data_IF_110124772491
#
_entry.id   IF_110124772491
#
_cell.length_a   1.000
_cell.length_b   1.000
_cell.length_c   1.000
_cell.angle_alpha   90.00
_cell.angle_beta   90.00
_cell.angle_gamma   90.00
#
_symmetry.space_group_name_H-M   'P 1'
#
loop_
_entity.id
_entity.type
_entity.pdbx_description
1 polymer ?
#
# COMPACT_ATOMS: atom_id res chain seq x y z
N UNK A 1 8.52 6.77 2.22
CA UNK A 1 8.86 5.69 2.80
C UNK A 1 7.83 4.51 2.10
N UNK A 2 8.39 3.40 2.37
CA UNK A 2 7.53 1.98 2.22
C UNK A 2 6.44 1.47 3.24
N UNK A 3 5.19 1.05 2.98
CA UNK A 3 4.27 1.17 4.16
C UNK A 3 3.66 -0.03 3.17
N UNK A 4 4.57 -1.27 3.21
CA UNK A 4 4.76 -2.60 2.25
C UNK A 4 3.66 -3.33 2.85
N UNK A 5 2.50 -4.19 2.26
CA UNK A 5 1.18 -4.99 2.94
C UNK A 5 0.42 -3.91 3.89
N UNK A 6 0.16 -2.78 3.74
CA UNK A 6 -0.83 -1.63 4.47
C UNK A 6 -2.22 -1.72 3.84
N UNK A 7 -2.73 -1.87 4.24
CA UNK A 7 -4.57 -1.28 4.02
C UNK A 7 -4.32 0.08 3.52
N UNK A 8 -5.22 0.53 2.44
CA UNK A 8 -5.50 2.20 2.39
C UNK A 8 -5.99 2.75 3.54
N UNK A 9 -6.78 1.84 3.93
CA UNK A 9 -7.22 3.00 5.16
C UNK A 9 -6.35 3.36 6.61
N UNK A 10 -5.33 1.94 6.69
CA UNK A 10 -4.53 2.65 7.57
C UNK A 10 -3.18 3.32 7.13
N UNK A 11 -3.16 3.28 5.71
CA UNK A 11 -1.99 4.09 4.92
C UNK A 11 -2.75 6.00 5.54
N UNK A 12 -4.16 5.73 5.25
CA UNK A 12 -4.47 7.30 5.21
C UNK A 12 -4.48 7.76 6.86
N UNK A 13 -4.52 6.92 7.33
CA UNK A 13 -4.54 7.15 9.10
C UNK A 13 -2.75 7.49 9.47
N UNK A 14 -2.52 7.02 9.10
CA UNK A 14 -0.62 6.99 9.28
C UNK A 14 -0.31 8.14 8.62
N UNK A 15 -0.68 8.85 7.04
CA UNK A 15 -0.42 9.85 6.42
C UNK A 15 -1.07 10.95 7.74
N UNK A 16 -1.71 11.05 8.30
CA UNK A 16 -2.59 12.31 8.76
C UNK A 16 -2.40 12.33 10.29
N UNK A 17 -1.50 10.74 11.19
CA UNK A 17 -0.94 11.27 12.59
C UNK A 17 -0.28 11.13 12.84
N UNK A 18 0.98 10.84 11.81
CA UNK A 18 2.24 10.20 11.80
C UNK A 18 3.42 11.38 10.93
N UNK A 19 3.03 10.44 9.84
CA UNK A 19 4.07 10.97 8.44
C UNK A 19 3.82 12.33 8.26
N UNK A 20 2.63 12.74 8.18
CA UNK A 20 2.43 14.10 7.73
C UNK A 20 2.88 15.36 8.59
N UNK A 21 2.67 15.32 10.28
CA UNK A 21 3.56 15.82 10.87
C UNK A 21 5.20 15.82 10.93
N UNK A 22 5.64 14.38 10.75
CA UNK A 22 6.65 14.28 10.82
C UNK A 22 7.66 14.82 9.41
N UNK A 23 6.93 15.11 8.93
CA UNK A 23 7.24 16.01 7.28
C UNK A 23 7.57 14.82 5.88
N UNK A 24 7.45 13.66 6.44
CA UNK A 24 7.26 12.95 5.29
C UNK A 24 7.03 13.39 4.05
N UNK A 25 7.41 13.31 2.75
CA UNK A 25 6.58 13.94 1.55
C UNK A 25 5.95 12.70 0.90
N UNK A 26 6.38 11.69 0.84
CA UNK A 26 5.14 10.49 -0.44
C UNK A 26 5.64 9.22 0.73
N UNK A 27 4.54 8.27 0.18
CA UNK A 27 4.33 6.99 0.70
C UNK A 27 4.80 6.29 -0.52
N UNK A 28 5.02 4.82 -0.59
CA UNK A 28 5.35 3.64 -1.91
C UNK A 28 3.92 2.39 -1.12
N UNK A 29 3.55 2.48 -1.67
CA UNK A 29 2.48 0.78 -1.37
C UNK A 29 2.95 0.28 -2.09
N UNK A 30 1.86 -1.56 -1.62
CA UNK A 30 1.95 -2.44 -2.49
C UNK A 30 1.36 -2.49 -3.57
N UNK A 31 1.64 -3.12 -4.68
CA UNK A 31 0.67 -2.80 -5.75
C UNK A 31 -1.27 -2.70 -5.80
N UNK A 32 -1.51 -2.08 -6.26
CA UNK A 32 -3.11 -1.36 -5.97
C UNK A 32 -3.92 -2.38 -7.13
N UNK A 33 -3.44 -3.00 -8.37
CA UNK A 33 -4.11 -3.30 -8.93
C UNK A 33 -4.68 -4.91 -8.82
N UNK A 34 -6.06 -5.15 -9.33
CA UNK A 34 -6.19 -6.89 -9.44
C UNK A 34 -4.96 -8.06 -9.28
N UNK A 35 -4.82 -8.36 -8.47
CA UNK A 35 -4.08 -9.76 -8.56
C UNK A 35 -4.82 -11.36 -8.38
N UNK A 36 -3.59 -12.26 -8.17
CA UNK A 36 -3.79 -13.68 -8.21
C UNK A 36 -4.68 -13.55 -6.32
N UNK A 37 -5.42 -14.89 -6.59
CA UNK A 37 -5.72 -14.62 -4.62
C UNK A 37 -4.77 -16.00 -4.39
N UNK A 38 -4.43 -15.31 -3.25
CA UNK A 38 -3.31 -16.11 -2.06
C UNK A 38 -3.36 -15.27 -0.75
N UNK A 39 -2.43 -15.59 0.41
CA UNK A 39 -2.16 -14.86 1.73
C UNK A 39 -0.86 -14.61 1.45
N UNK A 40 0.36 -14.41 0.41
CA UNK A 40 1.32 -14.47 0.64
C UNK A 40 1.78 -13.10 -0.65
N UNK A 41 2.27 -12.20 -0.01
CA UNK A 41 2.39 -10.83 -0.26
C UNK A 41 3.11 -10.87 -1.74
N UNK A 42 3.60 -12.05 -2.48
CA UNK A 42 4.07 -12.25 -3.85
C UNK A 42 3.06 -11.94 -4.81
N UNK A 43 2.15 -12.12 -4.14
CA UNK A 43 0.46 -12.27 -5.13
C UNK A 43 0.13 -10.99 -5.67
N UNK A 44 0.88 -9.72 -5.12
CA UNK A 44 0.56 -8.44 -5.73
C UNK A 44 1.46 -8.18 -6.72
N UNK A 45 2.17 -8.80 -7.04
CA UNK A 45 2.92 -8.82 -7.77
C UNK A 45 2.69 -9.92 -9.34
N UNK A 46 1.17 -10.81 -9.40
CA UNK A 46 1.07 -11.35 -10.36
C UNK A 46 -0.54 -10.66 -11.09
N UNK A 47 -0.27 -9.34 -11.85
CA UNK A 47 -1.50 -9.10 -12.05
C UNK A 47 -2.59 -9.64 -12.62
N UNK A 48 -3.74 -9.63 -12.55
CA UNK A 48 -4.79 -10.01 -13.53
C UNK A 48 -5.53 -9.11 -14.24
N UNK A 49 -5.39 -7.76 -14.02
CA UNK A 49 -6.65 -6.44 -14.49
C UNK A 49 -5.98 -5.14 -13.81
N UNK A 50 -6.16 -4.25 -14.39
CA UNK A 50 -6.21 -2.69 -13.87
C UNK A 50 -7.61 -2.01 -14.49
N UNK A 51 -8.38 -2.71 -14.38
CA UNK A 51 -10.38 -1.90 -15.01
C UNK A 51 -10.44 -1.90 -13.04
#
# INVERSE_FOLDING_TARGET
VQMFEWTWDSIAAECTNFLGPAGYGFVQASPPQEHVTGDQWWTDYQPVSYI
#
